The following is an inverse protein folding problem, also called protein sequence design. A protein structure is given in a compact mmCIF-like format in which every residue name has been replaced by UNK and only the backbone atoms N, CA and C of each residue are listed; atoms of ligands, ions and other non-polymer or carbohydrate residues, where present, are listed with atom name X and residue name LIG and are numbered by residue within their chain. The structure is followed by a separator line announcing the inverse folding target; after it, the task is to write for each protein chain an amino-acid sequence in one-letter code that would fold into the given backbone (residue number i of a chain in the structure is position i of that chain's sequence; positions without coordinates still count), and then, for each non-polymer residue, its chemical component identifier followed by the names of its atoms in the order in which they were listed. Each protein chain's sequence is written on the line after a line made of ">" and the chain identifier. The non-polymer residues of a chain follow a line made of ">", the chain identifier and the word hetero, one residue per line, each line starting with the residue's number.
data_IF_461577221001
#
_entry.id   IF_461577221001
#
_cell.length_a   1.000
_cell.length_b   1.000
_cell.length_c   1.000
_cell.angle_alpha   90.00
_cell.angle_beta   90.00
_cell.angle_gamma   90.00
#
_symmetry.space_group_name_H-M   'P 1'
#
loop_
_entity.id
_entity.type
_entity.pdbx_description
1 polymer ?
#
# COMPACT_ATOMS: atom_id res chain seq x y z
N UNK A 1 6.29 -8.54 0.53
CA UNK A 1 6.22 -8.33 -0.62
C UNK A 1 5.35 -7.19 -1.19
N UNK A 2 5.87 -6.46 -2.56
CA UNK A 2 5.10 -5.49 -2.83
C UNK A 2 4.57 -5.75 -4.81
N UNK A 3 3.73 -5.43 -5.14
CA UNK A 3 3.39 -5.70 -6.71
C UNK A 3 2.23 -4.02 -6.63
N UNK A 4 2.38 -3.50 -8.31
CA UNK A 4 2.01 -2.68 -8.99
C UNK A 4 0.68 -3.60 -9.53
N UNK A 5 -0.34 -3.18 -9.07
CA UNK A 5 -1.33 -3.57 -10.09
C UNK A 5 -2.38 -2.64 -11.05
N UNK A 6 -2.76 -3.04 -12.08
CA UNK A 6 -4.02 -2.16 -12.67
C UNK A 6 -4.38 -2.93 -13.93
N UNK A 7 -6.15 -2.21 -14.59
CA UNK A 7 -6.74 -2.76 -15.37
C UNK A 7 -6.38 -2.40 -16.43
N UNK A 8 -6.16 -3.18 -17.95
CA UNK A 8 -6.22 -2.61 -19.29
C UNK A 8 -7.77 -2.31 -19.77
N UNK A 9 -8.77 -2.37 -19.18
CA UNK A 9 -9.86 -1.98 -19.53
C UNK A 9 -10.56 -0.43 -18.09
N UNK A 10 -10.54 0.80 -19.35
CA UNK A 10 -10.63 1.74 -18.44
C UNK A 10 -12.20 1.38 -17.69
N UNK A 11 -12.92 0.65 -18.31
CA UNK A 11 -14.22 0.53 -17.59
C UNK A 11 -14.71 -0.23 -16.55
N UNK A 12 -13.55 -0.71 -16.25
CA UNK A 12 -13.58 -2.12 -14.73
C UNK A 12 -12.44 -1.31 -13.76
N UNK A 13 -12.55 0.09 -13.85
CA UNK A 13 -11.63 0.79 -12.80
C UNK A 13 -12.18 0.54 -11.56
N UNK A 14 -13.71 0.87 -11.39
CA UNK A 14 -14.50 0.59 -10.38
C UNK A 14 -14.46 -0.45 -9.87
N UNK A 15 -14.62 -1.23 -10.19
CA UNK A 15 -14.58 -3.22 -9.80
C UNK A 15 -13.44 -3.69 -9.26
N UNK A 16 -12.14 -2.90 -10.31
CA UNK A 16 -10.76 -3.20 -9.55
C UNK A 16 -10.72 -2.28 -8.11
N UNK A 17 -11.47 -1.38 -7.66
CA UNK A 17 -11.25 -0.49 -6.61
C UNK A 17 -12.32 -1.73 -5.45
N UNK A 18 -12.86 -1.82 -5.67
CA UNK A 18 -14.02 -2.54 -5.00
C UNK A 18 -13.85 -4.25 -4.81
N UNK A 19 -12.89 -4.82 -5.96
CA UNK A 19 -12.65 -6.19 -5.16
C UNK A 19 -11.39 -6.37 -5.00
N UNK A 20 -10.48 -5.25 -5.18
CA UNK A 20 -9.45 -5.14 -3.99
C UNK A 20 -9.79 -4.65 -2.45
N UNK A 21 -10.61 -3.47 -3.03
CA UNK A 21 -10.96 -3.72 -1.59
C UNK A 21 -11.42 -4.21 -0.09
N UNK A 22 -12.32 -4.90 -1.12
CA UNK A 22 -12.91 -6.40 -0.14
C UNK A 22 -11.83 -7.50 0.26
N UNK A 23 -10.83 -7.84 -0.84
CA UNK A 23 -9.87 -8.78 -0.60
C UNK A 23 -8.95 -8.38 0.35
N UNK A 24 -8.93 -6.71 0.68
CA UNK A 24 -8.27 -6.38 1.51
C UNK A 24 -8.63 -6.17 2.69
N UNK A 25 -10.49 -6.32 2.76
CA UNK A 25 -10.91 -6.41 4.41
C UNK A 25 -11.19 -7.80 5.28
N UNK A 26 -10.99 -8.42 3.92
CA UNK A 26 -10.87 -10.35 4.08
C UNK A 26 -9.39 -10.48 4.57
N UNK A 27 -8.37 -9.54 4.80
CA UNK A 27 -6.76 -9.78 5.08
C UNK A 27 -6.03 -10.48 3.76
N UNK A 28 -6.64 -10.92 2.48
CA UNK A 28 -5.55 -11.34 1.88
C UNK A 28 -4.40 -10.46 1.62
N UNK A 29 -4.87 -9.41 1.33
CA UNK A 29 -3.44 -8.30 0.69
C UNK A 29 -4.09 -7.02 1.44
N UNK A 30 -2.48 -6.31 1.56
CA UNK A 30 -2.83 -4.75 2.14
C UNK A 30 -2.79 -4.31 0.46
N UNK A 31 -3.92 -2.79 0.20
CA UNK A 31 -3.65 -2.27 -0.82
C UNK A 31 -3.83 -0.82 -0.58
N UNK A 32 -2.46 -0.29 -1.29
CA UNK A 32 -1.93 0.69 -0.99
C UNK A 32 -2.44 1.90 -2.39
N UNK A 33 -2.46 3.57 -2.40
CA UNK A 33 -2.21 4.46 -3.63
C UNK A 33 -0.85 3.91 -3.94
N UNK A 34 -0.35 4.44 -5.22
CA UNK A 34 1.33 4.47 -5.81
C UNK A 34 1.38 5.79 -5.46
N UNK A 35 2.22 6.10 -4.96
CA UNK A 35 3.13 7.31 -5.07
C UNK A 35 3.60 8.10 -6.16
N UNK A 36 2.70 9.05 -6.67
CA UNK A 36 2.97 9.71 -7.19
C UNK A 36 1.90 9.17 -8.81
N UNK A 37 1.30 8.25 -8.41
CA UNK A 37 0.50 7.36 -9.51
C UNK A 37 -0.78 8.10 -9.77
N UNK A 38 -0.63 7.54 -11.56
CA UNK A 38 -1.74 7.65 -12.22
C UNK A 38 -3.28 7.27 -11.67
N UNK A 39 -4.01 7.64 -11.33
CA UNK A 39 -5.43 7.25 -10.64
C UNK A 39 -6.49 5.88 -10.98
N UNK A 40 -5.44 4.83 -11.75
CA UNK A 40 -6.06 3.48 -12.02
C UNK A 40 -5.12 2.36 -11.68
N UNK A 41 -3.84 3.01 -10.89
CA UNK A 41 -2.66 2.17 -10.88
C UNK A 41 -2.86 2.22 -8.87
N UNK A 42 -2.75 0.88 -8.24
CA UNK A 42 -2.69 0.14 -7.26
C UNK A 42 -1.28 -0.37 -6.93
N UNK A 43 -1.07 -0.55 -5.27
CA UNK A 43 -0.04 -1.25 -4.90
C UNK A 43 -0.49 -1.97 -3.98
N UNK A 44 -0.08 -3.61 -4.07
CA UNK A 44 -0.62 -4.40 -3.23
C UNK A 44 0.80 -4.81 -2.29
N UNK A 45 0.42 -5.14 -1.26
CA UNK A 45 1.35 -5.24 -0.23
C UNK A 45 1.03 -6.93 0.78
N UNK A 46 1.96 -8.03 0.55
CA UNK A 46 1.78 -8.80 1.36
C UNK A 46 2.97 -9.62 1.67
N UNK A 47 2.90 -10.44 2.90
CA UNK A 47 3.82 -11.21 3.89
C UNK A 47 4.27 -12.31 2.66
N UNK A 48 3.62 -13.35 1.96
CA UNK A 48 3.96 -13.98 0.73
C UNK A 48 3.45 -13.75 -0.54
N UNK A 49 4.43 -14.43 -1.24
CA UNK A 49 4.09 -14.04 -2.74
C UNK A 49 3.09 -14.51 -3.69
N UNK A 50 2.39 -15.93 -3.09
CA UNK A 50 1.20 -16.67 -3.53
C UNK A 50 0.15 -15.54 -3.10
N UNK A 51 0.08 -15.04 -2.42
CA UNK A 51 -0.75 -13.76 -2.28
C UNK A 51 -1.58 -13.09 -3.89
N UNK A 52 -0.55 -13.16 -3.81
CA UNK A 52 -0.51 -12.47 -5.31
C UNK A 52 -1.39 -13.56 -6.25
N UNK A 53 -1.14 -14.52 -6.95
CA UNK A 53 -1.94 -15.53 -7.24
C UNK A 53 -3.57 -15.54 -7.02
N UNK A 54 -3.73 -15.70 -5.68
CA UNK A 54 -4.66 -15.79 -4.95
C UNK A 54 -6.11 -14.65 -5.75
N UNK A 55 -5.28 -13.40 -5.36
CA UNK A 55 -5.85 -12.14 -5.87
C UNK A 55 -6.15 -11.92 -7.32
N UNK A 56 -5.03 -12.38 -7.98
CA UNK A 56 -5.23 -12.02 -9.49
C UNK A 56 -6.20 -13.40 -9.81
N UNK A 57 -6.25 -14.82 -9.57
CA UNK A 57 -7.48 -15.45 -9.38
C UNK A 57 -9.02 -14.55 -8.89
N UNK A 58 -9.05 -14.09 -7.74
CA UNK A 58 -10.26 -13.93 -7.26
C UNK A 58 -10.81 -12.92 -8.06
N UNK A 59 -9.81 -11.62 -8.60
CA UNK A 59 -9.92 -10.46 -9.41
C UNK A 59 -11.27 -10.89 -10.48
N UNK A 60 -10.56 -12.16 -11.42
CA UNK A 60 -10.77 -12.58 -12.64
C UNK A 60 -12.10 -13.22 -12.15
N UNK A 61 -12.48 -14.64 -11.24
CA UNK A 61 -13.46 -15.11 -10.63
C UNK A 61 -14.58 -14.29 -10.49
N UNK A 62 -13.86 -13.32 -9.52
CA UNK A 62 -15.53 -12.94 -8.52
C UNK A 62 -15.98 -11.26 -9.37
N UNK A 63 -14.85 -10.87 -10.12
CA UNK A 63 -15.37 -9.71 -10.04
C UNK A 63 -14.80 -9.45 -12.36
N UNK A 64 -14.20 -10.10 -12.43
CA UNK A 64 -14.13 -10.57 -14.11
C UNK A 64 -13.43 -9.45 -14.14
N UNK A 65 -11.88 -9.19 -13.36
CA UNK A 65 -10.90 -7.84 -13.69
C UNK A 65 -10.13 -8.91 -13.97
N UNK A 66 -9.11 -8.67 -14.96
CA UNK A 66 -7.90 -9.15 -15.31
C UNK A 66 -6.54 -8.26 -15.23
N UNK A 67 -6.09 -8.38 -14.16
CA UNK A 67 -5.05 -7.26 -13.48
C UNK A 67 -3.72 -7.64 -14.37
N UNK A 68 -2.91 -6.66 -14.50
CA UNK A 68 -1.83 -6.35 -15.17
C UNK A 68 -0.97 -6.28 -13.70
N UNK A 69 0.19 -6.48 -13.55
CA UNK A 69 1.09 -6.68 -12.69
C UNK A 69 2.77 -5.85 -12.73
N UNK A 70 3.14 -5.43 -12.10
CA UNK A 70 4.51 -4.67 -12.21
C UNK A 70 4.98 -4.78 -11.24
N UNK A 71 6.27 -5.79 -11.18
CA UNK A 71 7.54 -5.78 -9.99
C UNK A 71 7.59 -4.27 -9.28
N UNK A 72 7.65 -4.31 -8.09
CA UNK A 72 8.61 -2.94 -7.65
C UNK A 72 9.39 -3.57 -5.98
N UNK A 73 10.18 -1.91 -6.48
CA UNK A 73 10.88 -2.94 -5.30
C UNK A 73 11.18 -1.83 -4.03
N UNK A 74 9.99 -2.64 -3.23
CA UNK A 74 9.97 -2.20 -1.76
C UNK A 74 10.09 -3.08 -1.13
N UNK A 75 11.04 -2.67 0.00
CA UNK A 75 11.41 -3.13 0.83
C UNK A 75 10.36 -3.49 2.02
N UNK A 76 9.60 -2.66 3.00
CA UNK A 76 8.90 -2.65 3.74
C UNK A 76 7.81 -1.20 3.86
N UNK A 77 6.80 -1.69 4.29
CA UNK A 77 5.81 -0.27 4.65
C UNK A 77 5.23 -0.35 6.17
N UNK A 78 5.30 0.92 6.54
CA UNK A 78 4.59 1.52 7.98
C UNK A 78 3.33 2.34 7.69
N UNK A 79 2.43 2.01 8.73
CA UNK A 79 1.26 3.13 9.19
C UNK A 79 1.88 3.89 9.67
N UNK A 80 1.86 5.44 9.56
CA UNK A 80 1.57 7.12 10.27
C UNK A 80 0.39 6.81 11.09
N UNK A 81 0.98 8.14 11.94
CA UNK A 81 0.06 8.54 12.70
C UNK A 81 -0.32 10.10 11.76
N UNK A 82 -1.74 10.22 11.79
CA UNK A 82 -2.05 11.54 11.30
C UNK A 82 -1.37 12.81 11.73
N UNK A 83 -0.77 12.72 11.81
CA UNK A 83 0.45 14.08 12.28
C UNK A 83 1.22 14.32 10.90
N UNK A 84 0.80 15.54 10.08
CA UNK A 84 0.84 15.97 8.91
C UNK A 84 2.77 16.56 9.38
N UNK A 85 3.16 16.59 10.85
CA UNK A 85 4.81 16.96 11.20
C UNK A 85 5.89 15.82 10.72
N UNK A 86 5.29 14.84 11.01
CA UNK A 86 5.90 13.35 10.89
C UNK A 86 5.82 13.45 9.02
N UNK A 87 4.84 13.30 8.49
CA UNK A 87 4.77 12.62 7.01
C UNK A 87 5.57 13.65 6.30
N UNK A 88 5.60 15.15 6.74
CA UNK A 88 6.24 16.06 6.02
C UNK A 88 8.18 15.68 6.57
N UNK A 89 8.45 15.17 7.69
CA UNK A 89 9.82 14.96 7.72
C UNK A 89 10.10 13.43 6.57
N UNK A 90 9.38 12.79 6.40
CA UNK A 90 9.54 11.30 5.60
C UNK A 90 9.47 11.95 3.83
N UNK A 91 8.66 12.61 3.64
CA UNK A 91 8.65 12.84 2.41
C UNK A 91 9.59 13.57 1.69
N UNK A 92 10.88 14.69 2.79
CA UNK A 92 11.86 15.35 2.85
C UNK A 92 13.62 14.10 2.39
N UNK A 93 12.88 12.94 2.66
CA UNK A 93 14.28 11.79 2.21
C UNK A 93 13.94 11.28 0.54
N UNK A 94 14.70 10.77 -0.17
CA UNK A 94 14.56 10.53 -1.11
C UNK A 94 14.35 8.82 -1.01
N UNK A 95 14.77 8.65 -0.21
CA UNK A 95 14.26 6.54 0.11
C UNK A 95 12.90 6.07 0.86
N UNK A 96 12.28 7.54 1.10
CA UNK A 96 10.91 7.07 1.42
C UNK A 96 9.89 7.31 0.56
N UNK A 97 8.61 6.65 0.52
CA UNK A 97 7.21 7.24 -0.37
C UNK A 97 6.28 7.28 0.50
N UNK A 98 5.69 8.13 1.08
CA UNK A 98 4.66 8.71 1.71
C UNK A 98 3.12 9.08 0.53
N UNK A 99 2.42 7.68 1.38
CA UNK A 99 0.95 7.44 0.32
C UNK A 99 0.10 7.46 1.47
N UNK A 100 -1.10 6.44 0.76
CA UNK A 100 -2.36 6.13 1.56
C UNK A 100 -2.62 4.67 1.31
N UNK A 101 -3.05 4.45 2.52
CA UNK A 101 -4.20 2.98 1.85
C UNK A 101 -4.98 2.99 1.39
N UNK A 102 -5.64 2.01 1.14
CA UNK A 102 -7.46 2.27 0.48
C UNK A 102 -8.52 2.71 1.41
N UNK A 103 -8.55 3.16 2.47
CA UNK A 103 -8.97 3.60 4.14
C UNK A 103 -8.64 4.94 4.18
N UNK A 104 -7.61 5.44 3.07
CA UNK A 104 -7.26 6.74 3.31
C UNK A 104 -6.35 6.83 4.56
N UNK A 105 -5.75 5.79 5.48
CA UNK A 105 -4.50 6.38 6.34
C UNK A 105 -3.32 6.64 5.83
N UNK A 106 -2.15 7.39 5.98
CA UNK A 106 -0.88 7.80 5.58
C UNK A 106 -0.24 6.34 6.09
N UNK A 107 0.56 6.27 5.27
CA UNK A 107 1.41 5.08 4.69
C UNK A 107 2.45 4.87 4.53
N UNK A 108 3.95 4.82 4.72
CA UNK A 108 5.10 5.57 4.17
C UNK A 108 5.64 4.49 3.60
N UNK A 109 6.42 4.01 2.59
CA UNK A 109 7.34 3.05 1.49
C UNK A 109 8.39 3.20 1.63
N UNK A 110 9.16 2.06 2.03
CA UNK A 110 10.70 1.80 2.37
C UNK A 110 11.23 1.56 0.89
N UNK A 111 12.32 1.89 0.61
CA UNK A 111 12.87 0.86 -0.26
C UNK A 111 14.12 0.29 0.44
N UNK A 112 14.45 0.48 0.77
CA UNK A 112 15.42 -0.63 1.92
C UNK A 112 15.19 -0.63 3.55
N UNK A 113 15.85 -1.64 4.56
CA UNK A 113 16.25 -1.56 5.61
C UNK A 113 16.80 0.09 6.59
N UNK A 114 18.07 -0.06 5.56
CA UNK A 114 18.77 1.21 6.18
C UNK A 114 18.01 3.01 5.50
N UNK A 115 17.02 2.91 5.02
CA UNK A 115 15.73 4.13 4.85
C UNK A 115 15.03 3.39 5.95
N UNK A 116 14.36 2.81 6.78
CA UNK A 116 13.82 2.56 7.62
C UNK A 116 14.14 2.95 8.80
N UNK A 117 15.81 2.54 9.13
CA UNK A 117 16.38 2.73 10.25
C UNK A 117 16.62 4.40 10.25
N UNK A 118 16.89 4.96 9.11
CA UNK A 118 16.99 6.42 9.67
C UNK A 118 15.61 7.17 9.64
N UNK A 119 14.74 6.84 9.23
CA UNK A 119 13.27 7.21 9.28
C UNK A 119 12.88 7.29 11.43
N UNK A 120 13.21 5.85 11.18
CA UNK A 120 13.23 5.81 12.82
C UNK A 120 14.06 6.70 13.90
N UNK A 121 15.24 6.86 13.37
CA UNK A 121 16.01 8.36 14.30
C UNK A 121 15.47 9.49 13.77
N UNK A 122 14.73 9.77 12.95
CA UNK A 122 14.26 10.84 11.84
C UNK A 122 12.63 11.19 12.84
N UNK A 123 12.20 10.39 13.11
CA UNK A 123 10.68 10.54 13.69
C UNK A 123 10.36 9.91 14.55
N UNK A 124 11.07 8.56 15.31
CA UNK A 124 10.82 7.84 16.46
C UNK A 124 10.14 6.56 15.46
N UNK A 125 10.65 5.50 16.66
CA UNK A 125 10.12 3.98 15.91
C UNK A 125 9.00 4.16 16.36
N UNK A 126 7.81 4.72 17.68
CA UNK A 126 6.72 4.73 17.93
C UNK A 126 5.93 5.33 17.03
N UNK A 127 6.15 6.27 15.61
CA UNK A 127 5.49 6.99 14.63
C UNK A 127 5.41 5.92 13.00
N UNK A 128 6.07 4.68 13.40
CA UNK A 128 6.59 4.17 12.49
C UNK A 128 5.35 2.70 12.68
N UNK A 129 4.04 2.39 12.98
CA UNK A 129 3.39 1.50 12.91
C UNK A 129 3.52 0.13 12.02
N UNK A 130 3.61 -1.23 12.45
CA UNK A 130 3.81 -2.12 11.68
C UNK A 130 2.65 -2.67 11.31
N UNK A 131 1.37 -2.26 12.28
CA UNK A 131 -0.39 -2.45 11.74
C UNK A 131 -1.35 -1.90 11.80
N UNK A 132 -1.71 -1.55 11.38
CA UNK A 132 -3.29 -0.58 11.33
C UNK A 132 -3.44 -0.15 12.31
N UNK A 133 -3.46 0.81 12.88
CA UNK A 133 -4.05 1.07 14.15
C UNK A 133 -5.30 1.50 14.15
N UNK A 134 -6.61 0.63 14.61
CA UNK A 134 -7.57 1.14 14.66
C UNK A 134 -7.97 2.68 15.80
N UNK A 135 -8.46 3.46 14.79
CA UNK A 135 -8.61 4.74 15.85
C UNK A 135 -9.25 4.60 16.88
N UNK A 136 -8.50 4.24 18.00
CA UNK A 136 -9.10 4.31 19.08
C UNK A 136 -9.44 6.10 19.63
N UNK A 137 -10.96 6.37 18.89
CA UNK A 137 -11.72 6.97 19.27
C UNK A 137 -11.41 7.98 20.77
N UNK A 138 -11.05 9.42 20.34
CA UNK A 138 -10.97 9.98 21.44
C UNK A 138 -12.92 10.93 21.48
#
# INVERSE_FOLDING_TARGET
>A
HFMKVMTKDPFKRKQLREGLQQLSEEGVVHVFEVPGGVGNELLLGTVGVLQFDVVKHRMQAEYGVELVTQAVSYHTARWLPSDESVMAKLESSYSTHVTRDIDDHPIVLFESAYALSQAEEKVGAENLFKFKQEHIGA
#
